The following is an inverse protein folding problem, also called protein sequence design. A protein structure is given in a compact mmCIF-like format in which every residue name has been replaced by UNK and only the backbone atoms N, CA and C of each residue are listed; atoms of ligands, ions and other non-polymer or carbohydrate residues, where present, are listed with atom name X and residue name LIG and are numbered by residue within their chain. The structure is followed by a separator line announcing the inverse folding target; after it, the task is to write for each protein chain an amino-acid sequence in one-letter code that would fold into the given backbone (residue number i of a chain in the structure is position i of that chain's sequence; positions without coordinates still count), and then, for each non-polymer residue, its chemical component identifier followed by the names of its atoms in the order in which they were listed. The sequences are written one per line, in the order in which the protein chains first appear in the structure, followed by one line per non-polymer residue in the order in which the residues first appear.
data_IF_077133580922
#
_entry.id   IF_077133580922
#
_cell.length_a   1.000
_cell.length_b   1.000
_cell.length_c   1.000
_cell.angle_alpha   90.00
_cell.angle_beta   90.00
_cell.angle_gamma   90.00
#
_symmetry.space_group_name_H-M   'P 1'
#
loop_
_entity.id
_entity.type
_entity.pdbx_description
1 polymer ?
#
# COMPACT_ATOMS: atom_id res chain seq x y z
N UNK A 1 -50.25 -3.53 39.89
CA UNK A 1 -49.67 -4.25 39.27
C UNK A 1 -48.44 -3.07 38.60
N UNK A 2 -47.62 -2.41 38.41
CA UNK A 2 -47.09 -1.80 38.03
C UNK A 2 -46.93 -2.38 37.15
N UNK A 3 -47.37 -2.10 35.17
CA UNK A 3 -47.36 -2.14 33.68
C UNK A 3 -45.42 -1.85 33.74
N UNK A 4 -44.56 -2.78 33.57
CA UNK A 4 -43.38 -2.46 32.93
C UNK A 4 -42.83 -1.06 32.49
N UNK A 5 -41.66 -1.21 33.59
CA UNK A 5 -41.20 0.62 33.30
C UNK A 5 -40.30 0.32 31.83
N UNK A 6 -41.48 0.61 30.65
CA UNK A 6 -40.61 0.49 29.66
C UNK A 6 -39.84 1.67 29.55
N UNK A 7 -39.99 2.81 30.09
CA UNK A 7 -39.44 3.80 30.13
C UNK A 7 -37.80 3.76 30.88
N UNK A 8 -37.01 2.79 31.41
CA UNK A 8 -36.32 2.25 31.52
C UNK A 8 -35.79 1.36 31.13
N UNK A 9 -36.57 0.46 29.90
CA UNK A 9 -36.41 -0.01 28.99
C UNK A 9 -35.86 0.63 27.92
N UNK A 10 -36.12 1.67 27.54
CA UNK A 10 -35.98 2.26 26.55
C UNK A 10 -34.61 3.55 26.72
N UNK A 11 -34.47 3.46 28.13
CA UNK A 11 -33.61 4.50 28.71
C UNK A 11 -31.84 3.33 28.74
N UNK A 12 -32.36 1.81 29.50
CA UNK A 12 -30.89 1.27 28.77
C UNK A 12 -30.84 0.87 27.44
N UNK A 13 -31.90 0.44 26.47
CA UNK A 13 -31.82 0.37 25.18
C UNK A 13 -30.71 1.84 24.02
N UNK A 14 -30.86 2.75 24.86
CA UNK A 14 -30.78 4.39 24.45
C UNK A 14 -29.23 4.13 24.64
N UNK A 15 -28.61 4.05 26.07
CA UNK A 15 -27.34 3.78 26.85
C UNK A 15 -26.34 3.07 25.86
N UNK A 16 -26.78 1.62 25.66
CA UNK A 16 -26.12 0.94 24.84
C UNK A 16 -25.94 1.32 24.07
N UNK A 17 -27.03 1.84 22.46
CA UNK A 17 -27.08 2.12 21.41
C UNK A 17 -26.14 3.52 21.29
N UNK A 18 -26.00 4.35 22.07
CA UNK A 18 -24.80 5.28 22.09
C UNK A 18 -23.59 4.24 23.06
N UNK A 19 -23.48 3.74 23.78
CA UNK A 19 -22.21 2.84 23.74
C UNK A 19 -21.66 2.78 22.38
N UNK A 20 -22.61 1.95 22.10
CA UNK A 20 -22.02 0.87 20.19
C UNK A 20 -21.40 2.17 19.49
N UNK A 21 -22.49 3.45 19.45
CA UNK A 21 -21.87 4.30 18.38
C UNK A 21 -21.19 5.14 19.23
N UNK A 22 -20.13 5.40 20.06
CA UNK A 22 -19.11 5.46 20.77
C UNK A 22 -18.40 4.54 20.45
N UNK A 23 -17.73 3.08 20.81
CA UNK A 23 -17.43 2.14 20.24
C UNK A 23 -16.68 2.08 18.94
N UNK A 24 -17.92 2.17 18.04
CA UNK A 24 -17.33 2.39 16.33
C UNK A 24 -16.67 3.67 15.91
N UNK A 25 -16.89 4.85 16.60
CA UNK A 25 -16.10 5.59 16.55
C UNK A 25 -14.94 5.28 17.06
N UNK A 26 -14.32 4.98 18.02
CA UNK A 26 -13.28 4.73 18.48
C UNK A 26 -12.41 3.51 18.12
N UNK A 27 -13.08 2.56 17.14
CA UNK A 27 -12.53 1.51 16.62
C UNK A 27 -11.94 2.38 15.21
N UNK A 28 -12.71 3.30 14.76
CA UNK A 28 -12.74 4.05 13.21
C UNK A 28 -11.21 4.95 13.37
N UNK A 29 -11.11 5.57 14.72
CA UNK A 29 -9.99 5.96 14.84
C UNK A 29 -8.39 5.17 15.17
N UNK A 30 -8.97 4.16 15.78
CA UNK A 30 -7.29 3.54 16.15
C UNK A 30 -7.10 2.70 14.45
N UNK A 31 -8.23 2.05 13.97
CA UNK A 31 -8.09 1.91 12.18
C UNK A 31 -7.31 2.58 11.56
N UNK A 32 -7.73 3.72 11.70
CA UNK A 32 -7.21 5.02 11.00
C UNK A 32 -5.89 5.28 11.53
N UNK A 33 -5.22 5.37 12.69
CA UNK A 33 -4.56 5.67 13.47
C UNK A 33 -3.02 4.36 12.65
N UNK A 34 -3.86 3.01 12.56
CA UNK A 34 -2.79 2.41 12.18
C UNK A 34 -2.40 2.37 10.92
N UNK A 35 -3.16 2.43 10.13
CA UNK A 35 -3.37 2.92 8.47
C UNK A 35 -2.35 4.08 8.25
N UNK A 36 -2.31 5.52 9.24
CA UNK A 36 -1.67 6.02 8.80
C UNK A 36 0.06 5.76 9.46
N UNK A 37 -0.28 4.90 10.42
CA UNK A 37 1.42 4.84 10.71
C UNK A 37 1.81 3.42 9.89
N UNK A 38 1.35 2.86 9.46
CA UNK A 38 1.72 1.35 8.19
C UNK A 38 1.99 2.10 7.05
N UNK A 39 1.34 3.40 6.85
CA UNK A 39 1.62 4.11 5.39
C UNK A 39 2.28 4.87 5.57
N UNK A 40 3.25 5.84 6.36
CA UNK A 40 4.54 6.59 7.06
C UNK A 40 5.61 5.33 6.80
N UNK A 41 5.41 4.23 7.74
CA UNK A 41 6.87 3.59 7.56
C UNK A 41 6.88 3.25 6.62
N UNK A 42 6.03 2.84 5.73
CA UNK A 42 6.26 1.98 4.02
C UNK A 42 6.41 3.38 3.32
N UNK A 43 6.40 4.15 3.21
CA UNK A 43 6.85 5.80 2.27
C UNK A 43 8.16 5.78 3.15
N UNK A 44 8.53 6.03 4.21
CA UNK A 44 9.92 6.41 4.99
C UNK A 44 10.98 5.54 3.91
N UNK A 45 10.59 3.80 4.28
CA UNK A 45 11.10 2.72 3.41
C UNK A 45 11.15 3.25 2.39
N UNK A 46 10.24 3.31 1.46
CA UNK A 46 10.36 3.52 0.05
C UNK A 46 10.82 4.90 -0.47
N UNK A 47 11.33 5.98 0.20
CA UNK A 47 12.41 7.04 0.29
C UNK A 47 13.70 6.41 0.05
N UNK A 48 14.09 5.84 1.28
CA UNK A 48 14.98 5.17 1.57
C UNK A 48 15.76 4.72 0.50
N UNK A 49 14.85 3.75 -0.63
CA UNK A 49 15.25 2.67 -1.17
C UNK A 49 15.39 3.25 -2.55
N UNK A 50 14.80 4.17 -2.97
CA UNK A 50 14.68 4.98 -4.06
C UNK A 50 15.94 5.77 -3.58
N UNK A 51 16.62 6.26 -2.68
CA UNK A 51 17.26 6.86 -2.62
C UNK A 51 18.60 6.25 -3.02
N UNK A 52 18.71 4.90 -2.45
CA UNK A 52 19.87 3.92 -2.65
C UNK A 52 19.83 3.83 -3.98
N UNK A 53 18.95 3.11 -4.50
CA UNK A 53 18.66 2.92 -5.98
C UNK A 53 19.48 4.30 -7.02
N UNK A 54 19.20 5.16 -6.35
CA UNK A 54 19.06 6.57 -7.04
C UNK A 54 20.89 6.69 -7.40
N UNK A 55 21.57 6.55 -6.39
CA UNK A 55 22.84 6.87 -5.82
C UNK A 55 23.46 6.01 -6.64
N UNK A 56 23.11 4.50 -6.52
CA UNK A 56 23.61 3.49 -7.35
C UNK A 56 23.95 3.69 -9.15
N UNK A 57 22.30 3.70 -8.92
CA UNK A 57 22.54 4.32 -10.90
C UNK A 57 23.18 5.45 -11.00
N UNK A 58 23.79 6.45 -10.38
CA UNK A 58 24.58 7.70 -9.99
C UNK A 58 25.92 7.35 -10.31
N UNK A 59 26.27 6.54 -9.48
CA UNK A 59 27.73 5.73 -9.40
C UNK A 59 28.21 4.95 -10.92
N UNK A 60 26.90 4.00 -10.92
CA UNK A 60 27.57 2.77 -12.43
C UNK A 60 27.33 4.20 -13.49
N UNK A 61 26.57 5.10 -13.68
CA UNK A 61 26.87 6.21 -14.63
C UNK A 61 28.02 6.34 -15.02
N UNK A 62 28.70 6.82 -13.60
CA UNK A 62 29.88 7.62 -13.06
C UNK A 62 31.04 6.59 -13.28
N UNK A 63 30.93 5.05 -12.84
CA UNK A 63 32.17 4.05 -13.89
C UNK A 63 31.46 4.15 -15.01
N UNK A 64 30.92 4.18 -15.54
CA UNK A 64 30.55 4.03 -17.25
C UNK A 64 30.99 5.01 -18.06
N UNK A 65 30.85 6.39 -17.65
CA UNK A 65 31.52 7.83 -18.33
C UNK A 65 32.82 7.75 -17.99
N UNK A 66 34.08 7.36 -17.08
CA UNK A 66 35.07 7.21 -16.75
C UNK A 66 35.62 6.05 -17.89
N UNK A 67 35.05 5.15 -17.93
CA UNK A 67 35.13 3.58 -18.79
C UNK A 67 35.52 4.14 -20.33
N UNK A 68 34.51 4.75 -20.67
CA UNK A 68 34.18 5.34 -21.95
C UNK A 68 34.52 6.87 -22.39
N UNK A 69 35.82 7.01 -21.42
CA UNK A 69 36.42 8.36 -21.60
C UNK A 69 35.15 9.59 -21.95
N UNK A 70 33.87 9.55 -21.17
CA UNK A 70 32.96 10.82 -21.66
C UNK A 70 32.52 11.10 -20.51
N UNK A 71 31.50 12.40 -20.58
CA UNK A 71 31.39 12.98 -19.35
C UNK A 71 29.51 12.37 -19.33
N UNK A 72 29.04 12.11 -19.92
CA UNK A 72 27.51 11.96 -20.85
C UNK A 72 27.13 10.56 -20.87
N UNK A 73 27.87 9.73 -21.71
CA UNK A 73 27.57 8.37 -21.81
C UNK A 73 27.03 7.29 -21.14
N UNK A 74 27.47 7.50 -19.97
CA UNK A 74 27.32 6.77 -18.94
C UNK A 74 25.76 7.14 -18.34
N UNK A 75 25.01 8.31 -18.59
CA UNK A 75 23.74 8.70 -18.02
C UNK A 75 23.13 8.11 -18.93
N UNK A 76 23.46 8.61 -20.13
CA UNK A 76 22.27 7.82 -21.31
C UNK A 76 22.31 6.71 -21.38
N UNK A 77 23.43 6.05 -20.99
CA UNK A 77 22.94 4.16 -21.12
C UNK A 77 22.21 3.71 -20.48
N UNK A 78 22.50 4.26 -19.27
CA UNK A 78 21.77 3.58 -17.97
C UNK A 78 20.16 3.96 -17.87
N UNK A 79 20.42 5.25 -18.13
CA UNK A 79 18.70 5.77 -18.34
C UNK A 79 18.11 5.06 -19.91
N UNK A 80 18.87 4.96 -21.09
CA UNK A 80 18.34 3.87 -21.57
C UNK A 80 17.36 2.43 -21.48
N UNK A 81 18.50 1.88 -20.92
CA UNK A 81 18.21 0.33 -19.78
C UNK A 81 17.32 0.35 -18.85
N UNK A 82 17.14 1.59 -18.09
CA UNK A 82 15.98 1.68 -17.16
C UNK A 82 14.80 1.73 -17.61
N UNK A 83 14.56 2.96 -18.78
CA UNK A 83 13.54 3.26 -19.82
C UNK A 83 12.74 2.32 -20.54
N UNK A 84 14.22 1.25 -20.91
CA UNK A 84 13.79 -0.06 -21.98
C UNK A 84 12.77 -0.80 -20.50
N UNK A 85 13.15 -1.15 -19.88
CA UNK A 85 12.72 -2.27 -18.54
C UNK A 85 11.36 -1.63 -18.33
N UNK A 86 11.23 -0.24 -18.24
CA UNK A 86 10.26 0.08 -17.27
C UNK A 86 9.31 0.28 -18.71
N UNK A 87 9.43 0.82 -19.83
CA UNK A 87 8.49 0.39 -21.00
C UNK A 87 8.06 -1.06 -21.37
N UNK A 88 9.13 -2.27 -21.26
CA UNK A 88 8.55 -3.84 -21.05
C UNK A 88 7.43 -3.99 -20.24
N UNK A 89 7.64 -3.17 -18.90
CA UNK A 89 6.56 -3.48 -17.91
C UNK A 89 5.20 -3.22 -18.58
N UNK A 90 5.48 -1.47 -19.03
CA UNK A 90 4.20 -1.00 -19.22
C UNK A 90 3.62 -1.51 -20.01
N UNK A 91 4.21 -2.13 -21.28
CA UNK A 91 3.73 -2.85 -22.38
C UNK A 91 3.12 -4.29 -21.51
N UNK A 92 3.95 -5.20 -20.92
CA UNK A 92 3.06 -6.29 -20.15
C UNK A 92 1.86 -6.13 -18.70
N UNK A 93 1.76 -4.78 -18.70
CA UNK A 93 0.72 -4.09 -17.56
C UNK A 93 -0.18 -4.60 -17.56
N UNK A 94 -1.10 -5.29 -18.72
CA UNK A 94 -3.06 -5.50 -18.68
C UNK A 94 -2.27 -7.39 -18.10
N UNK A 95 -1.38 -8.31 -18.57
CA UNK A 95 -0.63 -9.65 -18.13
C UNK A 95 -0.99 -9.67 -16.79
N UNK A 96 0.05 -8.70 -15.75
CA UNK A 96 0.37 -8.62 -14.49
C UNK A 96 -0.79 -8.54 -13.93
N UNK A 97 -1.65 -7.13 -14.18
CA UNK A 97 -3.05 -7.23 -13.46
C UNK A 97 -4.18 -8.45 -13.59
N UNK A 98 -4.00 -8.90 -14.80
CA UNK A 98 -4.69 -10.03 -14.54
C UNK A 98 -4.13 -11.30 -14.09
N UNK A 99 -2.76 -11.64 -13.67
CA UNK A 99 -2.40 -12.38 -12.87
C UNK A 99 -2.76 -11.75 -11.47
N UNK A 100 -2.80 -10.88 -11.15
CA UNK A 100 -2.99 -10.68 -9.60
C UNK A 100 -4.33 -10.63 -9.38
N UNK A 101 -5.41 -10.25 -10.40
CA UNK A 101 -6.57 -10.53 -9.80
C UNK A 101 -7.01 -11.80 -9.43
N UNK A 102 -6.45 -12.83 -10.45
CA UNK A 102 -6.43 -14.73 -10.51
C UNK A 102 -6.52 -15.02 -9.54
N UNK A 103 -5.10 -14.82 -8.60
CA UNK A 103 -4.65 -15.18 -7.68
C UNK A 103 -5.63 -14.92 -6.27
N UNK A 104 -6.06 -13.65 -6.16
CA UNK A 104 -7.01 -13.50 -5.30
C UNK A 104 -8.14 -13.80 -5.42
N UNK A 105 -9.00 -14.17 -6.38
CA UNK A 105 -10.13 -14.86 -7.23
C UNK A 105 -9.99 -16.60 -6.38
N UNK A 106 -8.47 -16.98 -6.81
CA UNK A 106 -8.35 -18.54 -5.87
C UNK A 106 -8.25 -18.76 -4.45
N UNK A 107 -7.97 -18.01 -3.68
CA UNK A 107 -7.74 -17.57 -2.34
C UNK A 107 -9.57 -17.93 -2.11
N UNK A 108 -10.31 -17.32 -2.49
CA UNK A 108 -11.68 -16.69 -2.62
C UNK A 108 -12.25 -18.14 -2.15
N UNK A 109 -12.22 -18.64 -3.31
CA UNK A 109 -12.86 -20.02 -3.77
C UNK A 109 -12.28 -21.36 -3.16
N UNK A 110 -10.66 -21.19 -2.96
CA UNK A 110 -10.62 -22.42 -2.01
C UNK A 110 -10.70 -22.09 0.02
N UNK A 111 -11.35 -21.27 0.03
CA UNK A 111 -11.62 -21.11 1.41
C UNK A 111 -13.57 -21.27 1.79
N UNK A 112 -13.74 -21.46 0.29
CA UNK A 112 -15.74 -22.11 0.51
C UNK A 112 -15.84 -24.06 -0.24
N UNK A 113 -14.61 -24.26 0.05
CA UNK A 113 -14.66 -25.82 0.02
C UNK A 113 -14.02 -26.70 1.13
N UNK A 114 -14.04 -25.81 2.32
CA UNK A 114 -13.34 -26.67 3.52
C UNK A 114 -14.41 -26.61 4.61
#
# INVERSE_FOLDING_TARGET
MKLFDFHKLIEALTGFIETKVELWKLEAKEEVGVLIAKTLVVMLLALGAVMVLLFFTLGLAFLLNDLLESKIWGFVIMGSIYGLFTTGLYVKRRAIVDIIIKRQNNEIEGVSEE
#
